data_IF_498169902833
#
_entry.id   IF_498169902833
#
_cell.length_a   1.000
_cell.length_b   1.000
_cell.length_c   1.000
_cell.angle_alpha   90.00
_cell.angle_beta   90.00
_cell.angle_gamma   90.00
#
_symmetry.space_group_name_H-M   'P 1'
#
loop_
_entity.id
_entity.type
_entity.pdbx_description
1 polymer ?
#
# COMPACT_ATOMS: atom_id res chain seq x y z
N UNK A 1 0.26 24.08 -10.72
CA UNK A 1 0.53 21.84 -9.79
C UNK A 1 -0.28 21.99 -8.87
N UNK A 2 0.44 22.44 -7.32
CA UNK A 2 -0.44 21.77 -6.32
C UNK A 2 -1.96 21.81 -6.43
N UNK A 3 -2.39 23.05 -6.83
CA UNK A 3 -4.30 22.95 -7.31
C UNK A 3 -4.73 21.87 -7.77
N UNK A 4 -4.19 21.13 -8.81
CA UNK A 4 -4.41 20.37 -10.06
C UNK A 4 -4.27 19.31 -9.30
N UNK A 5 -3.45 19.07 -8.12
CA UNK A 5 -3.29 17.68 -7.39
C UNK A 5 -4.43 17.87 -6.65
N UNK A 6 -4.74 18.75 -5.75
CA UNK A 6 -5.81 18.98 -4.56
C UNK A 6 -6.60 18.65 -5.10
N UNK A 7 -7.17 18.98 -6.60
CA UNK A 7 -8.39 18.59 -7.26
C UNK A 7 -8.79 17.36 -7.57
N UNK A 8 -7.56 16.54 -7.99
CA UNK A 8 -7.32 15.16 -8.57
C UNK A 8 -7.97 14.08 -7.00
N UNK A 9 -7.08 14.37 -6.25
CA UNK A 9 -7.09 13.99 -4.73
C UNK A 9 -8.70 14.27 -4.21
N UNK A 10 -9.48 14.99 -4.14
CA UNK A 10 -10.75 15.50 -3.77
C UNK A 10 -11.60 15.13 -4.54
N UNK A 11 -11.53 14.74 -6.00
CA UNK A 11 -12.43 13.88 -7.03
C UNK A 11 -12.75 12.52 -6.38
N UNK A 12 -11.36 12.34 -5.62
CA UNK A 12 -11.38 10.55 -6.05
C UNK A 12 -10.83 10.07 -4.38
N UNK A 13 -11.69 11.05 -3.39
CA UNK A 13 -12.04 10.80 -2.04
C UNK A 13 -12.58 9.71 -1.47
N UNK A 14 -13.70 10.03 -2.26
CA UNK A 14 -14.51 8.22 -1.41
C UNK A 14 -14.47 7.15 -2.08
N UNK A 15 -13.33 6.97 -3.00
CA UNK A 15 -12.42 5.50 -3.93
C UNK A 15 -11.75 5.37 -2.78
N UNK A 16 -10.67 6.16 -2.21
CA UNK A 16 -10.09 6.06 -1.29
C UNK A 16 -10.40 5.77 0.06
N UNK A 17 -11.31 6.15 0.65
CA UNK A 17 -11.84 5.81 1.82
C UNK A 17 -12.53 4.49 1.92
N UNK A 18 -13.07 4.33 0.40
CA UNK A 18 -13.81 3.04 0.33
C UNK A 18 -12.39 1.76 0.47
N UNK A 19 -11.48 2.11 -0.35
CA UNK A 19 -10.25 1.23 0.17
C UNK A 19 -9.89 0.77 1.81
N UNK A 20 -9.73 2.23 1.99
CA UNK A 20 -9.29 1.99 3.50
C UNK A 20 -10.32 1.36 4.13
N UNK A 21 -11.55 0.91 4.18
CA UNK A 21 -12.82 0.50 4.97
C UNK A 21 -12.71 -1.17 4.32
N UNK A 22 -12.04 -1.42 2.77
CA UNK A 22 -11.84 -2.60 2.30
C UNK A 22 -10.88 -3.25 3.47
N UNK A 23 -9.15 -2.51 3.40
CA UNK A 23 -8.39 -2.94 4.06
C UNK A 23 -8.43 -3.37 6.03
N UNK A 24 -9.53 -2.37 6.49
CA UNK A 24 -9.60 -2.47 7.67
C UNK A 24 -10.67 -3.77 8.11
N UNK A 25 -11.45 -4.39 7.17
CA UNK A 25 -12.07 -5.57 7.41
C UNK A 25 -11.03 -6.69 7.28
N UNK A 26 -10.24 -6.89 6.87
CA UNK A 26 -9.41 -7.37 6.40
C UNK A 26 -7.79 -7.84 7.12
N UNK A 27 -7.67 -7.54 8.37
CA UNK A 27 -6.28 -7.12 8.76
C UNK A 27 -5.88 -8.46 9.27
N UNK A 28 -4.60 -8.68 8.68
CA UNK A 28 -3.75 -9.94 8.84
C UNK A 28 -2.51 -9.78 9.74
N UNK A 29 -1.78 -10.59 10.28
CA UNK A 29 -0.94 -10.83 11.17
C UNK A 29 0.56 -10.80 9.95
N UNK A 30 1.61 -10.16 10.47
CA UNK A 30 3.15 -9.90 9.99
C UNK A 30 3.28 -11.40 9.19
N UNK A 31 3.62 -11.40 7.95
CA UNK A 31 4.06 -12.94 6.90
C UNK A 31 2.40 -13.70 6.81
N UNK A 32 1.76 -13.10 7.37
CA UNK A 32 0.29 -13.70 7.16
C UNK A 32 -0.47 -12.82 5.81
N UNK A 33 0.02 -11.87 5.79
CA UNK A 33 -1.04 -10.57 5.02
C UNK A 33 -1.11 -11.52 3.30
N UNK A 34 -1.70 -12.34 2.96
CA UNK A 34 -2.04 -13.31 1.90
C UNK A 34 -3.61 -12.48 1.29
N UNK A 35 -4.48 -12.16 2.08
CA UNK A 35 -5.40 -11.17 1.26
C UNK A 35 -5.36 -9.98 1.53
N UNK A 36 -4.44 -9.17 2.18
CA UNK A 36 -4.00 -8.19 1.95
C UNK A 36 -3.27 -7.72 0.55
N UNK A 37 -2.37 -8.26 0.34
CA UNK A 37 -1.20 -8.28 -1.10
C UNK A 37 -1.51 -8.78 -1.98
N UNK A 38 -2.92 -9.61 -2.21
CA UNK A 38 -3.74 -10.18 -3.40
C UNK A 38 -5.24 -9.09 -3.79
N UNK A 39 -5.51 -8.32 -2.97
CA UNK A 39 -5.76 -6.85 -2.53
C UNK A 39 -5.82 -5.98 -3.26
N UNK A 40 -3.91 -5.72 -2.77
CA UNK A 40 -3.14 -4.55 -2.79
C UNK A 40 -2.96 -4.48 -4.91
N UNK A 41 -2.48 -6.04 -5.08
CA UNK A 41 -2.51 -6.57 -6.67
C UNK A 41 -3.42 -6.40 -7.60
N UNK A 42 -4.99 -6.92 -6.82
CA UNK A 42 -5.93 -6.05 -7.68
C UNK A 42 -5.97 -4.72 -8.08
N UNK A 43 -5.94 -4.05 -6.72
CA UNK A 43 -6.16 -2.69 -7.10
C UNK A 43 -4.91 -2.01 -7.73
N UNK A 44 -3.69 -2.28 -7.87
CA UNK A 44 -2.86 -1.88 -8.76
C UNK A 44 -2.87 -2.39 -9.97
N UNK A 45 -2.99 -3.17 -10.60
CA UNK A 45 -3.57 -3.78 -11.55
C UNK A 45 -4.39 -3.17 -12.25
N UNK A 46 -5.76 -3.03 -11.30
CA UNK A 46 -7.22 -2.19 -11.95
C UNK A 46 -6.21 -0.87 -12.52
N UNK A 47 -5.31 0.04 -11.71
CA UNK A 47 -4.95 0.92 -12.32
C UNK A 47 -3.72 1.11 -13.65
N UNK A 48 -3.44 0.30 -14.28
CA UNK A 48 -2.67 -0.24 -15.49
C UNK A 48 -1.11 -0.54 -14.63
N UNK A 49 -1.17 0.09 -13.29
CA UNK A 49 0.09 -0.93 -12.73
C UNK A 49 0.52 -2.43 -12.57
N UNK A 50 2.02 -2.88 -12.95
CA UNK A 50 2.68 -4.10 -12.62
C UNK A 50 2.66 -4.17 -11.35
N UNK A 51 2.08 -4.69 -10.73
CA UNK A 51 2.86 -5.16 -9.24
C UNK A 51 3.70 -6.32 -9.27
N UNK A 52 4.74 -6.46 -8.39
CA UNK A 52 5.27 -7.39 -8.08
C UNK A 52 5.01 -8.32 -6.86
N UNK A 53 4.72 -9.49 -6.42
CA UNK A 53 4.76 -9.92 -4.97
C UNK A 53 5.80 -10.18 -4.71
N UNK A 54 6.13 -9.90 -3.46
CA UNK A 54 7.26 -10.41 -2.18
C UNK A 54 6.75 -11.91 -1.70
N UNK A 55 7.99 -12.59 -1.67
CA UNK A 55 7.96 -13.65 -0.62
C UNK A 55 8.27 -13.40 1.00
N UNK A 56 7.72 -13.74 2.01
CA UNK A 56 6.13 -14.31 1.62
C UNK A 56 5.05 -13.75 1.37
N UNK A 57 4.66 -12.47 1.65
CA UNK A 57 4.09 -11.37 1.63
C UNK A 57 4.28 -10.02 1.24
N UNK A 58 3.25 -9.02 1.13
CA UNK A 58 3.91 -7.96 0.52
C UNK A 58 3.87 -7.45 -1.27
N UNK A 59 4.27 -6.68 -1.76
CA UNK A 59 4.10 -5.93 -3.00
C UNK A 59 4.75 -4.46 -3.30
N UNK A 60 6.27 -4.62 -4.34
CA UNK A 60 6.20 -3.68 -4.92
C UNK A 60 5.96 -3.48 -6.49
N UNK A 61 6.00 -2.10 -6.84
CA UNK A 61 5.28 -1.81 -8.05
C UNK A 61 6.14 -0.49 -8.22
N UNK A 62 6.42 -0.17 -9.62
CA UNK A 62 6.90 0.98 -10.32
C UNK A 62 6.11 2.03 -11.37
N UNK A 63 6.04 3.12 -11.20
CA UNK A 63 5.40 4.31 -11.71
C UNK A 63 6.83 5.35 -12.58
N UNK A 64 6.40 5.68 -13.64
CA UNK A 64 7.68 6.70 -14.44
C UNK A 64 8.19 6.12 -15.42
N UNK A 65 9.26 6.96 -15.80
CA UNK A 65 10.17 6.56 -16.92
C UNK A 65 11.00 5.55 -15.96
N UNK A 66 11.75 4.18 -17.03
CA UNK A 66 12.52 3.21 -16.52
C UNK A 66 14.39 3.49 -16.17
N UNK A 67 14.72 4.57 -16.95
CA UNK A 67 16.38 5.08 -16.81
C UNK A 67 16.28 6.26 -15.83
N UNK A 68 15.51 6.68 -15.12
CA UNK A 68 15.48 8.02 -14.01
C UNK A 68 16.07 7.57 -12.43
N UNK A 69 16.40 8.82 -11.69
CA UNK A 69 16.12 8.15 -10.72
C UNK A 69 14.77 8.12 -10.06
N UNK A 70 15.29 6.95 -8.75
CA UNK A 70 14.37 6.03 -8.12
C UNK A 70 13.71 6.77 -6.51
N UNK A 71 12.74 7.04 -6.69
CA UNK A 71 12.15 7.38 -5.35
C UNK A 71 11.50 6.76 -4.85
N UNK A 72 11.43 6.23 -3.46
CA UNK A 72 10.50 5.02 -2.95
C UNK A 72 9.26 5.81 -2.06
N UNK A 73 8.23 5.19 -2.25
CA UNK A 73 7.13 5.56 -1.26
C UNK A 73 6.85 4.02 -0.86
N UNK A 74 6.96 4.12 0.94
CA UNK A 74 6.75 3.11 1.38
C UNK A 74 4.99 3.15 2.28
N UNK A 75 4.33 2.09 2.60
CA UNK A 75 3.71 1.74 3.58
C UNK A 75 3.87 0.35 4.04
N UNK A 76 3.00 0.38 5.68
CA UNK A 76 3.03 -1.04 6.22
C UNK A 76 1.88 -1.70 5.86
N UNK A 77 1.69 -2.99 6.07
CA UNK A 77 0.58 -3.57 5.50
C UNK A 77 -0.10 -4.04 6.84
N UNK A 78 0.84 -5.06 7.66
CA UNK A 78 0.66 -5.81 8.75
C UNK A 78 -0.70 -5.25 9.26
N UNK A 79 -1.84 -6.09 10.77
CA UNK A 79 -2.57 -5.90 11.66
C UNK A 79 -1.91 -6.53 13.05
N UNK A 80 -2.70 -6.05 14.17
CA UNK A 80 -2.30 -6.73 15.35
C UNK A 80 -3.05 -7.44 16.30
N UNK A 81 -2.32 -8.57 16.55
CA UNK A 81 -3.46 -9.42 17.52
C UNK A 81 -4.38 -8.79 18.58
N UNK A 82 -5.53 -7.93 18.13
CA UNK A 82 -6.22 -7.00 18.63
C UNK A 82 -7.57 -7.29 18.85
N UNK A 83 -8.78 -7.62 19.54
CA UNK A 83 -10.18 -7.59 18.83
C UNK A 83 -10.57 -6.65 19.24
N UNK A 84 -11.21 -6.11 17.80
CA UNK A 84 -11.93 -4.85 17.99
C UNK A 84 -13.34 -4.23 18.23
N UNK A 85 -13.49 -3.40 19.14
CA UNK A 85 -14.25 -3.37 19.66
C UNK A 85 -15.13 -2.18 20.04
N UNK A 86 -15.10 -1.38 18.24
CA UNK A 86 -15.50 -0.22 17.48
C UNK A 86 -17.10 -0.20 17.63
N UNK A 87 -17.78 -0.83 16.96
CA UNK A 87 -18.84 -1.16 16.31
C UNK A 87 -19.16 -0.36 14.89
N UNK A 88 -17.92 -0.23 14.51
CA UNK A 88 -17.85 0.20 12.73
C UNK A 88 -18.49 -0.96 11.76
N UNK A 89 -19.47 0.07 10.81
CA UNK A 89 -19.97 -0.82 9.88
C UNK A 89 -19.03 -1.23 9.02
N UNK A 90 -17.60 -0.97 9.10
CA UNK A 90 -16.58 -1.45 8.35
C UNK A 90 -15.72 -2.25 9.17
N UNK A 91 -15.92 -2.83 10.49
CA UNK A 91 -15.15 -3.40 11.60
C UNK A 91 -14.65 -5.11 10.94
N UNK A 92 -13.26 -5.07 11.60
CA UNK A 92 -12.50 -6.33 11.17
C UNK A 92 -13.45 -7.80 10.92
N UNK A 93 -13.17 -8.29 9.96
CA UNK A 93 -13.76 -9.10 9.61
C UNK A 93 -13.19 -10.90 10.48
N UNK A 94 -11.92 -10.56 10.62
CA UNK A 94 -10.58 -11.35 11.43
C UNK A 94 -10.84 -11.58 12.75
N UNK A 95 -11.68 -12.01 13.19
CA UNK A 95 -11.61 -12.53 15.25
C UNK A 95 -10.33 -12.22 15.86
N UNK A 96 -9.94 -11.28 17.10
CA UNK A 96 -8.98 -11.27 17.00
C UNK A 96 -7.62 -10.52 16.23
N UNK A 97 -7.91 -9.64 15.38
CA UNK A 97 -7.57 -9.07 14.56
C UNK A 97 -8.11 -7.63 14.41
N UNK A 98 -7.24 -6.93 14.12
CA UNK A 98 -7.80 -5.50 14.07
C UNK A 98 -6.38 -4.17 13.66
N UNK A 99 -6.76 -3.52 12.16
CA UNK A 99 -5.70 -2.31 11.89
C UNK A 99 -5.19 -1.24 12.91
N UNK A 100 -5.06 -1.90 14.27
CA UNK A 100 -5.04 -0.63 15.24
C UNK A 100 -4.18 0.59 15.28
N UNK A 101 -2.78 0.06 14.28
CA UNK A 101 -1.71 0.90 14.57
C UNK A 101 -2.31 1.77 13.34
N UNK A 102 -3.27 1.40 12.09
CA UNK A 102 -4.00 2.29 11.17
C UNK A 102 -2.89 1.86 9.91
N UNK A 103 -2.35 0.96 9.59
CA UNK A 103 -1.59 0.90 8.73
C UNK A 103 -2.72 0.37 7.64
N UNK A 104 -3.86 0.26 7.59
CA UNK A 104 -4.96 0.49 6.28
C UNK A 104 -5.28 1.31 5.80
N UNK A 105 -4.34 2.70 6.65
CA UNK A 105 -4.96 4.38 6.39
C UNK A 105 -3.55 4.36 5.46
N UNK A 106 -2.32 3.87 5.61
CA UNK A 106 -1.71 3.96 4.98
C UNK A 106 -1.45 2.97 3.76
N UNK A 107 -2.01 2.17 3.48
CA UNK A 107 -2.21 1.21 2.48
C UNK A 107 -3.14 2.10 1.49
N UNK A 108 -4.37 2.52 1.98
CA UNK A 108 -4.93 3.46 1.71
C UNK A 108 -4.41 4.84 0.78
N UNK A 109 -3.65 5.76 1.25
CA UNK A 109 -2.80 6.46 0.96
C UNK A 109 -2.11 6.32 0.11
N UNK A 110 -1.17 5.00 0.10
CA UNK A 110 -0.27 4.76 -0.90
C UNK A 110 -0.83 4.40 -2.12
N UNK A 111 -1.97 3.29 -2.02
CA UNK A 111 -2.86 3.44 -3.43
C UNK A 111 -3.08 4.63 -4.13
N UNK A 112 -3.76 5.51 -2.92
CA UNK A 112 -4.26 6.55 -3.82
C UNK A 112 -3.57 7.52 -4.35
N UNK A 113 -2.22 7.53 -3.66
CA UNK A 113 -0.95 8.55 -4.08
C UNK A 113 -0.73 7.59 -5.88
N UNK A 114 -0.30 6.09 -5.61
CA UNK A 114 -0.14 5.29 -6.86
C UNK A 114 -1.46 5.56 -8.21
N UNK A 115 -2.69 5.68 -7.93
CA UNK A 115 -3.82 6.36 -8.83
C UNK A 115 -3.70 7.81 -9.50
N UNK A 116 -3.09 8.77 -8.80
CA UNK A 116 -2.83 9.82 -9.04
C UNK A 116 -1.49 9.99 -9.90
N UNK A 117 -0.06 9.39 -9.34
CA UNK A 117 1.33 9.66 -10.07
C UNK A 117 0.91 8.32 -11.39
N UNK A 118 0.08 7.34 -11.32
CA UNK A 118 -0.21 7.02 -12.31
C UNK A 118 -1.08 8.13 -13.98
N UNK A 119 -2.07 8.71 -13.35
CA UNK A 119 -2.25 9.45 -14.16
C UNK A 119 -1.66 10.28 -14.52
N UNK A 120 -0.34 10.78 -14.27
CA UNK A 120 0.22 11.26 -14.13
C UNK A 120 1.74 11.29 -14.81
N UNK A 121 1.51 9.99 -15.43
CA UNK A 121 2.59 9.30 -15.09
C UNK A 121 4.00 9.40 -16.50
N UNK A 122 2.86 10.43 -18.19
CA UNK A 122 3.78 11.17 -18.53
C UNK A 122 4.32 12.59 -18.35
N UNK A 123 4.34 13.41 -17.56
CA UNK A 123 4.63 14.38 -16.77
C UNK A 123 6.26 13.75 -15.62
N UNK A 124 6.30 12.96 -15.30
CA UNK A 124 7.17 12.45 -14.66
C UNK A 124 8.35 12.00 -14.95
N UNK A 125 9.46 12.80 -14.08
CA UNK A 125 10.94 12.72 -14.49
C UNK A 125 11.88 12.08 -13.49
N UNK A 126 10.87 11.45 -12.84
CA UNK A 126 11.58 9.96 -11.70
C UNK A 126 10.68 8.72 -12.00
N UNK A 127 11.37 7.86 -11.67
CA UNK A 127 10.50 6.73 -11.21
C UNK A 127 10.12 6.39 -9.52
N UNK A 128 9.31 6.47 -9.69
CA UNK A 128 8.73 5.57 -8.45
C UNK A 128 8.32 4.38 -7.87
N UNK A 129 8.74 4.09 -7.17
CA UNK A 129 9.06 2.71 -6.68
C UNK A 129 7.83 2.28 -5.24
N UNK A 130 6.78 1.86 -5.36
CA UNK A 130 5.70 1.59 -4.56
C UNK A 130 6.68 0.19 -3.69
N UNK A 131 6.50 0.45 -2.45
CA UNK A 131 6.72 -0.54 -1.31
C UNK A 131 5.62 -1.01 -0.78
N UNK A 132 5.16 -2.23 -0.35
CA UNK A 132 3.92 -2.53 0.51
C UNK A 132 4.30 -3.41 1.42
N UNK A 133 4.69 -2.80 2.72
CA UNK A 133 6.13 -3.86 3.22
C UNK A 133 5.39 -4.78 3.85
N UNK A 134 5.17 -5.88 4.36
CA UNK A 134 4.62 -6.78 5.54
C UNK A 134 5.68 -6.58 6.75
N UNK A 135 5.05 -7.07 7.93
CA UNK A 135 5.57 -7.21 8.96
C UNK A 135 6.31 -6.15 9.33
N UNK A 136 6.17 -5.31 9.92
CA UNK A 136 6.19 -4.05 10.57
C UNK A 136 6.02 -4.33 11.91
N UNK A 137 4.94 -4.20 12.54
CA UNK A 137 4.84 -4.82 13.94
C UNK A 137 5.41 -5.87 14.68
N UNK A 138 6.33 -6.50 14.15
CA UNK A 138 7.04 -7.71 14.84
C UNK A 138 8.60 -6.89 14.73
N UNK A 139 8.64 -6.09 13.55
CA UNK A 139 10.34 -5.37 13.55
C UNK A 139 10.78 -6.27 12.48
N UNK A 140 10.59 -7.15 11.78
CA UNK A 140 11.32 -8.10 11.08
C UNK A 140 10.94 -7.61 9.42
N UNK A 141 9.66 -7.04 8.98
CA UNK A 141 9.89 -6.79 7.39
C UNK A 141 10.24 -6.16 6.85
N UNK A 142 10.66 -5.01 7.67
CA UNK A 142 11.95 -3.93 6.97
C UNK A 142 13.37 -4.58 6.34
N UNK A 143 14.36 -5.92 7.48
CA UNK A 143 15.43 -6.56 7.32
C UNK A 143 14.95 -7.23 5.97
N UNK A 144 13.58 -7.73 5.65
CA UNK A 144 13.29 -9.07 4.92
C UNK A 144 13.41 -8.46 3.58
N UNK A 145 12.75 -7.10 3.61
CA UNK A 145 12.60 -6.42 1.98
C UNK A 145 14.04 -5.90 1.73
N UNK A 146 14.94 -5.71 3.05
CA UNK A 146 15.90 -5.39 2.59
C UNK A 146 17.09 -6.76 1.55
N UNK A 147 17.19 -7.97 2.59
CA UNK A 147 17.83 -8.92 2.39
C UNK A 147 17.17 -9.45 0.74
N UNK A 148 16.29 -8.74 0.19
CA UNK A 148 15.48 -9.52 -0.80
C UNK A 148 16.09 -8.45 -1.74
N UNK A 149 16.82 -7.59 -1.98
CA UNK A 149 17.29 -6.40 -2.98
C UNK A 149 16.29 -5.73 -2.74
N UNK A 150 15.21 -5.35 -2.47
CA UNK A 150 14.28 -4.52 -2.93
C UNK A 150 14.54 -3.18 -2.69
N UNK A 151 15.41 -2.50 -2.14
CA UNK A 151 16.55 -0.95 -1.81
C UNK A 151 17.52 -1.26 -3.22
N UNK A 152 18.32 -1.91 -3.46
CA UNK A 152 19.50 -1.86 -4.12
C UNK A 152 19.20 -0.53 -5.41
N UNK A 153 17.36 -1.16 -6.32
CA UNK A 153 17.52 0.27 -7.43
C UNK A 153 16.92 1.55 -6.78
N UNK A 154 17.34 1.96 -5.51
CA UNK A 154 16.72 3.42 -4.81
C UNK A 154 18.08 4.29 -4.72
N UNK A 155 17.62 5.43 -5.21
CA UNK A 155 18.44 6.54 -4.77
C UNK A 155 18.42 7.52 -3.54
#
# INVERSE_FOLDING_TARGET
>A
MREKLLEKVSGKREEFVSWYHEFHQIPELGFEEEKTTELICEKLTAMGIHPLRLDPTGVTAYIGPHDAYTVALRADIDGLRVSEDTDLPFQSKHLGKMHACGHDGHIAGLLGAASILKEMESELTVRVKLIFQPSEENTKGAKHIISQGILEDVD
#
